data_IF_382023779039
#
_entry.id   IF_382023779039
#
_cell.length_a   1.000
_cell.length_b   1.000
_cell.length_c   1.000
_cell.angle_alpha   90.00
_cell.angle_beta   90.00
_cell.angle_gamma   90.00
#
_symmetry.space_group_name_H-M   'P 1'
#
loop_
_entity.id
_entity.type
_entity.pdbx_description
1 polymer ?
#
# COMPACT_ATOMS: atom_id res chain seq x y z
N UNK A 1 -2.90 3.28 24.56
CA UNK A 1 -3.72 2.84 23.02
C UNK A 1 -2.35 3.18 22.51
N UNK A 2 -1.67 2.12 21.71
CA UNK A 2 -0.47 2.55 20.83
C UNK A 2 -1.00 2.55 19.17
N UNK A 3 -2.19 1.53 18.97
CA UNK A 3 -2.05 1.21 17.59
C UNK A 3 -3.41 1.65 17.15
N UNK A 4 -4.17 2.20 15.69
CA UNK A 4 -5.47 2.08 15.42
C UNK A 4 -5.61 1.26 14.14
N UNK A 5 -7.46 0.99 13.96
CA UNK A 5 -7.61 0.70 12.49
C UNK A 5 -8.41 1.72 11.82
N UNK A 6 -8.14 2.38 10.62
CA UNK A 6 -8.55 2.82 9.62
C UNK A 6 -9.64 1.62 8.78
N UNK A 7 -10.27 1.50 8.42
CA UNK A 7 -11.36 1.00 7.42
C UNK A 7 -11.65 1.96 5.95
N UNK A 8 -11.51 1.39 4.92
CA UNK A 8 -11.80 2.08 3.47
C UNK A 8 -12.89 1.71 3.29
N UNK A 9 -13.76 0.98 3.71
CA UNK A 9 -14.62 -0.44 3.36
C UNK A 9 -15.54 0.93 2.24
N UNK A 10 -16.12 2.32 3.02
CA UNK A 10 -16.86 2.86 2.41
C UNK A 10 -16.28 3.43 1.17
N UNK A 11 -14.79 4.30 1.22
CA UNK A 11 -14.20 5.11 0.38
C UNK A 11 -13.90 3.82 -1.22
N UNK A 12 -13.45 2.01 -0.87
CA UNK A 12 -13.64 1.26 -1.91
C UNK A 12 -15.10 1.25 -2.56
N UNK A 13 -16.01 1.04 -1.36
CA UNK A 13 -17.61 1.72 -1.80
C UNK A 13 -17.99 2.27 -2.79
N UNK A 14 -17.19 3.38 -2.76
CA UNK A 14 -17.44 4.81 -3.49
C UNK A 14 -17.24 5.59 -4.59
N UNK A 15 -15.59 4.44 -4.08
CA UNK A 15 -14.46 4.80 -5.46
C UNK A 15 -13.80 3.82 -6.56
N UNK A 16 -14.23 2.57 -5.93
CA UNK A 16 -13.27 1.65 -6.19
C UNK A 16 -11.98 1.41 -5.64
N UNK A 17 -11.42 2.26 -5.11
CA UNK A 17 -9.84 2.23 -4.33
C UNK A 17 -9.83 1.43 -3.14
N UNK A 18 -9.10 0.58 -3.30
CA UNK A 18 -8.65 -0.71 -1.71
C UNK A 18 -8.23 -0.21 -1.23
N UNK A 19 -7.64 -0.75 0.26
CA UNK A 19 -6.91 -0.63 1.23
C UNK A 19 -5.61 -0.82 0.55
N UNK A 20 -5.14 -1.69 -0.36
CA UNK A 20 -3.78 -1.95 -1.08
C UNK A 20 -3.77 -0.96 -2.01
N UNK A 21 -4.76 0.06 -2.84
CA UNK A 21 -4.35 0.80 -3.58
C UNK A 21 -3.80 2.06 -2.58
N UNK A 22 -4.67 2.44 -1.58
CA UNK A 22 -4.04 3.13 -0.73
C UNK A 22 -2.35 3.02 -0.10
N UNK A 23 -2.32 2.06 -0.12
CA UNK A 23 -1.20 1.36 0.83
C UNK A 23 -0.36 1.73 -0.36
N UNK A 24 -0.23 1.17 -1.49
CA UNK A 24 0.94 1.36 -2.48
C UNK A 24 0.87 3.25 -2.86
N UNK A 25 0.08 3.61 -2.57
CA UNK A 25 0.32 4.83 -2.75
C UNK A 25 1.05 5.76 -2.18
N UNK A 26 0.87 5.00 -0.38
CA UNK A 26 2.07 5.55 0.72
C UNK A 26 3.43 5.70 0.17
N UNK A 27 3.36 4.07 -0.82
CA UNK A 27 5.06 4.29 -1.21
C UNK A 27 5.66 5.22 -1.73
N UNK A 28 4.71 5.80 -2.84
CA UNK A 28 4.73 7.04 -3.37
C UNK A 28 5.00 8.35 -2.23
N UNK A 29 4.92 8.00 -1.31
CA UNK A 29 5.24 9.70 -0.37
C UNK A 29 5.95 8.43 0.68
N UNK A 30 7.04 8.08 -0.01
CA UNK A 30 8.02 7.62 1.10
C UNK A 30 7.64 6.80 2.18
N UNK A 31 6.15 6.56 2.74
CA UNK A 31 6.12 5.38 3.24
C UNK A 31 5.92 4.74 3.45
N UNK A 32 6.45 3.89 4.33
CA UNK A 32 6.01 2.26 4.16
C UNK A 32 4.80 2.00 4.30
N UNK A 33 3.87 1.12 4.34
CA UNK A 33 2.24 1.31 4.16
C UNK A 33 1.86 0.27 5.89
N UNK A 34 1.52 1.18 6.26
CA UNK A 34 0.98 0.34 7.59
C UNK A 34 0.49 -1.38 7.59
N UNK A 35 0.58 -2.01 8.56
CA UNK A 35 -0.55 -3.58 8.41
C UNK A 35 -1.90 -3.34 7.98
N UNK A 36 -1.80 -4.44 6.79
CA UNK A 36 -2.79 -3.94 5.64
C UNK A 36 -3.93 -5.41 5.93
N UNK A 37 -5.16 -5.30 5.69
CA UNK A 37 -6.47 -6.52 6.14
C UNK A 37 -6.03 -7.41 7.05
N UNK A 38 -5.48 -6.70 8.21
CA UNK A 38 -6.09 -7.19 9.56
C UNK A 38 -6.26 -5.81 10.55
N UNK A 39 -6.87 -6.16 11.53
CA UNK A 39 -8.06 -7.31 12.06
C UNK A 39 -8.79 -7.75 10.74
N UNK A 40 -9.21 -9.12 10.61
CA UNK A 40 -10.13 -9.70 9.82
C UNK A 40 -11.38 -9.42 9.53
N UNK A 41 -12.11 -8.69 10.75
CA UNK A 41 -13.26 -8.15 11.21
C UNK A 41 -13.25 -6.51 10.76
N UNK A 42 -12.09 -6.13 10.29
CA UNK A 42 -12.19 -4.80 9.70
C UNK A 42 -11.86 -4.94 8.15
N UNK A 43 -13.26 -4.54 7.24
CA UNK A 43 -13.10 -4.87 5.66
C UNK A 43 -12.18 -3.62 5.40
N UNK A 44 -11.51 -4.01 4.45
CA UNK A 44 -10.20 -2.92 3.97
C UNK A 44 -9.42 -2.20 5.04
N UNK A 45 -9.17 -2.67 5.85
CA UNK A 45 -7.87 -2.55 7.17
C UNK A 45 -6.96 -2.01 6.82
N UNK A 46 -6.53 -0.97 7.80
CA UNK A 46 -5.38 -0.43 7.28
C UNK A 46 -4.99 -0.27 9.07
N UNK A 47 -3.92 -0.55 9.65
CA UNK A 47 -4.05 -0.67 11.18
C UNK A 47 -2.58 -0.44 11.39
N UNK A 48 -2.59 0.92 11.76
CA UNK A 48 -1.31 2.12 12.11
C UNK A 48 -1.03 1.98 13.80
N UNK A 49 0.02 2.13 13.71
CA UNK A 49 1.37 1.92 15.07
C UNK A 49 2.60 2.18 14.88
N UNK A 50 2.46 3.82 15.50
CA UNK A 50 3.49 4.64 15.03
C UNK A 50 4.83 4.27 16.18
N UNK A 51 4.65 3.78 17.34
CA UNK A 51 5.54 3.37 18.28
C UNK A 51 6.03 4.98 19.19
N UNK A 52 7.04 5.17 20.09
CA UNK A 52 6.89 6.23 21.16
C UNK A 52 8.22 6.86 20.25
N UNK A 53 9.31 6.03 19.34
CA UNK A 53 10.36 6.70 18.56
C UNK A 53 9.85 7.95 17.58
N UNK A 54 8.47 7.86 16.99
CA UNK A 54 8.85 8.70 15.87
C UNK A 54 8.31 9.76 16.47
N UNK A 55 8.56 11.00 15.61
CA UNK A 55 8.87 12.62 15.83
C UNK A 55 7.45 13.05 15.43
N UNK A 56 6.84 14.06 16.13
CA UNK A 56 5.45 14.73 15.44
C UNK A 56 5.32 15.23 14.18
N UNK A 57 6.49 15.54 13.14
CA UNK A 57 6.83 16.11 11.92
C UNK A 57 6.35 14.50 11.43
N UNK A 58 6.89 13.10 11.51
CA UNK A 58 6.81 12.12 10.86
C UNK A 58 5.36 11.86 11.03
N UNK A 59 4.30 11.98 11.96
CA UNK A 59 3.18 11.61 12.52
C UNK A 59 2.38 12.44 11.06
N UNK A 60 3.02 13.78 11.40
CA UNK A 60 2.17 14.71 10.49
C UNK A 60 2.62 14.89 9.03
N UNK A 61 3.20 14.37 8.36
CA UNK A 61 3.95 13.80 7.27
C UNK A 61 3.00 12.39 6.91
N UNK A 62 2.66 11.27 7.66
CA UNK A 62 1.96 10.38 7.49
C UNK A 62 0.24 10.80 8.17
N UNK A 63 -0.28 11.37 8.11
CA UNK A 63 -1.90 12.13 8.33
C UNK A 63 -1.75 12.74 6.60
N UNK A 64 -0.73 13.64 6.15
CA UNK A 64 -0.91 14.83 5.22
C UNK A 64 -1.08 13.35 4.15
N UNK A 65 -0.15 12.50 3.99
CA UNK A 65 -0.35 11.45 3.34
C UNK A 65 -1.45 10.88 3.22
N UNK A 66 -1.76 10.12 3.95
CA UNK A 66 -3.32 9.31 4.21
C UNK A 66 -4.35 10.46 3.73
N UNK A 67 -4.79 12.24 4.20
CA UNK A 67 -5.64 12.96 3.08
C UNK A 67 -5.45 12.73 2.17
N UNK A 68 -4.32 12.97 1.66
CA UNK A 68 -3.92 13.65 0.01
C UNK A 68 -4.40 12.03 -0.71
N UNK A 69 -4.26 11.13 0.07
CA UNK A 69 -4.68 9.43 -0.92
C UNK A 69 -6.12 9.43 -0.74
N UNK A 70 -6.90 9.97 0.50
CA UNK A 70 -8.59 9.90 0.83
C UNK A 70 -8.75 10.94 -0.88
N UNK A 71 -8.44 12.37 -0.63
CA UNK A 71 -8.99 13.07 -1.74
C UNK A 71 -9.11 12.58 -3.22
N UNK A 72 -7.47 12.05 -3.45
CA UNK A 72 -7.64 11.58 -4.64
C UNK A 72 -8.23 10.43 -5.01
N UNK A 73 -8.66 9.36 -3.98
CA UNK A 73 -9.22 8.68 -4.51
C UNK A 73 -10.14 8.82 -4.72
N UNK A 74 -10.96 10.15 -4.16
CA UNK A 74 -12.55 10.92 -5.21
C UNK A 74 -12.42 11.36 -6.38
N UNK A 75 -11.24 12.15 -6.87
CA UNK A 75 -11.20 12.79 -7.82
C UNK A 75 -10.25 12.09 -9.08
N UNK A 76 -9.29 11.36 -8.68
CA UNK A 76 -8.84 10.84 -9.53
C UNK A 76 -7.88 9.33 -9.02
N UNK A 77 -9.05 8.64 -8.91
CA UNK A 77 -9.15 7.04 -8.79
C UNK A 77 -7.79 6.24 -9.38
N UNK A 78 -8.02 6.56 -10.95
CA UNK A 78 -6.74 5.45 -11.53
C UNK A 78 -5.73 5.94 -11.52
N UNK A 79 -4.92 6.89 -11.12
CA UNK A 79 -3.94 7.18 -10.75
C UNK A 79 -3.72 5.95 -9.29
N UNK A 80 -4.08 6.01 -8.28
CA UNK A 80 -4.11 4.90 -7.33
C UNK A 80 -4.10 3.86 -7.78
N UNK A 81 -4.77 3.12 -8.81
CA UNK A 81 -4.52 2.08 -8.95
C UNK A 81 -3.80 1.64 -9.73
N UNK A 82 -3.16 2.60 -10.44
CA UNK A 82 -1.30 2.70 -11.36
C UNK A 82 -0.16 2.51 -10.27
N UNK A 83 -0.54 2.95 -8.65
CA UNK A 83 0.23 3.17 -8.01
C UNK A 83 1.39 1.67 -7.49
N UNK A 84 2.53 1.34 -7.23
CA UNK A 84 3.73 2.63 -7.18
C UNK A 84 3.78 3.24 -8.34
N UNK A 85 4.41 4.74 -8.28
CA UNK A 85 4.89 5.55 -9.51
C UNK A 85 6.31 5.63 -9.52
N UNK A 86 6.87 6.15 -8.63
CA UNK A 86 7.86 6.17 -8.10
C UNK A 86 8.89 5.14 -7.64
N UNK A 87 8.80 3.89 -7.55
CA UNK A 87 9.71 2.66 -7.08
C UNK A 87 10.18 2.40 -8.53
N UNK A 88 11.39 1.69 -8.47
CA UNK A 88 12.07 0.85 -9.64
C UNK A 88 11.19 -0.22 -10.35
N UNK A 89 10.50 -0.78 -9.53
CA UNK A 89 9.55 -1.82 -9.99
C UNK A 89 8.22 -1.16 -9.93
N UNK A 90 7.53 -1.58 -10.15
CA UNK A 90 5.47 -1.01 -10.33
C UNK A 90 4.89 -2.60 -9.61
N UNK A 91 3.49 -2.72 -9.51
CA UNK A 91 3.07 -4.07 -8.57
C UNK A 91 3.16 -4.96 -9.42
N UNK A 92 3.87 -6.54 -9.03
CA UNK A 92 4.40 -7.55 -9.08
C UNK A 92 2.78 -8.40 -9.86
N UNK A 93 3.20 -9.25 -11.41
CA UNK A 93 2.28 -10.19 -11.39
C UNK A 93 1.99 -11.27 -10.19
N UNK A 94 1.45 -11.13 -8.97
CA UNK A 94 0.98 -12.30 -8.22
C UNK A 94 0.65 -13.21 -8.73
N UNK A 95 -0.54 -13.19 -9.65
CA UNK A 95 -1.43 -14.00 -10.03
C UNK A 95 -0.32 -15.13 -11.13
N UNK A 96 0.50 -14.33 -12.13
CA UNK A 96 1.53 -15.22 -12.76
C UNK A 96 2.31 -15.70 -12.33
N UNK A 97 2.66 -15.20 -10.81
CA UNK A 97 3.88 -15.41 -10.12
C UNK A 97 2.99 -17.03 -9.39
N UNK A 98 2.19 -16.97 -8.69
CA UNK A 98 1.43 -17.88 -8.10
C UNK A 98 1.54 -19.04 -8.78
N UNK A 99 0.84 -18.94 -10.38
CA UNK A 99 0.38 -19.82 -11.15
C UNK A 99 1.65 -20.65 -12.00
N UNK A 100 2.80 -19.57 -11.91
CA UNK A 100 3.89 -20.19 -12.46
C UNK A 100 5.55 -19.96 -12.26
N UNK A 101 5.45 -20.45 -10.80
CA UNK A 101 6.58 -20.12 -9.80
C UNK A 101 7.98 -19.82 -10.67
N UNK A 102 8.82 -19.37 -10.71
CA UNK A 102 10.31 -19.32 -10.74
C UNK A 102 10.86 -18.99 -9.75
N UNK A 103 11.49 -20.57 -8.83
CA UNK A 103 12.03 -20.26 -7.72
C UNK A 103 13.59 -20.40 -7.44
N UNK A 104 14.14 -20.78 -8.58
CA UNK A 104 15.71 -20.78 -8.62
C UNK A 104 16.28 -19.78 -10.01
N UNK A 105 16.99 -19.39 -9.62
CA UNK A 105 17.90 -18.86 -11.11
C UNK A 105 18.79 -19.75 -11.86
N UNK A 106 18.61 -20.06 -12.61
CA UNK A 106 19.37 -20.56 -13.94
C UNK A 106 20.36 -20.32 -14.49
N UNK A 107 21.89 -19.87 -14.74
CA UNK A 107 22.83 -19.46 -14.97
C UNK A 107 23.05 -20.39 -16.52
N UNK A 108 23.20 -19.26 -17.20
CA UNK A 108 23.61 -19.73 -19.03
C UNK A 108 24.90 -20.38 -18.99
N UNK A 109 25.07 -21.49 -19.85
CA UNK A 109 26.17 -21.99 -20.05
C UNK A 109 27.33 -21.22 -20.67
N UNK A 110 26.49 -19.75 -21.17
CA UNK A 110 27.66 -18.85 -21.59
C UNK A 110 28.45 -18.14 -20.50
N UNK A 111 27.62 -18.23 -19.28
CA UNK A 111 28.07 -17.19 -18.35
C UNK A 111 29.14 -18.27 -17.44
N UNK A 112 29.31 -19.87 -17.50
CA UNK A 112 31.04 -20.23 -16.79
C UNK A 112 31.77 -20.27 -17.94
#
# INVERSE_FOLDING_TARGET
>A
MHEFVLSLEQLKKETGVSAMDAAKTMIDFGMHPPTMYFPLIVHEALMFEPTETEGKETLDAAAEAVKTILALAKTDPERLHGAPHTTPIGRPDEVGAARNPVLRYEFSEEAK
#
